data_IF_530640680620
#
_entry.id   IF_530640680620
#
_cell.length_a   1.000
_cell.length_b   1.000
_cell.length_c   1.000
_cell.angle_alpha   90.00
_cell.angle_beta   90.00
_cell.angle_gamma   90.00
#
_symmetry.space_group_name_H-M   'P 1'
#
loop_
_entity.id
_entity.type
_entity.pdbx_description
1 polymer ?
#
# COMPACT_ATOMS: atom_id res chain seq x y z
N UNK A 1 -29.76 25.44 -65.14
CA UNK A 1 -28.88 26.29 -64.16
C UNK A 1 -27.48 26.23 -63.53
N UNK A 2 -26.71 27.23 -63.89
CA UNK A 2 -25.19 26.90 -63.12
C UNK A 2 -24.83 26.97 -61.68
N UNK A 3 -24.36 25.94 -61.67
CA UNK A 3 -23.88 25.45 -60.33
C UNK A 3 -22.37 26.40 -60.01
N UNK A 4 -22.61 27.13 -59.15
CA UNK A 4 -21.78 28.17 -58.33
C UNK A 4 -20.53 27.57 -57.17
N UNK A 5 -19.46 26.82 -57.64
CA UNK A 5 -19.01 26.42 -56.58
C UNK A 5 -18.10 27.87 -55.53
N UNK A 6 -18.51 27.96 -54.57
CA UNK A 6 -17.85 29.04 -54.04
C UNK A 6 -16.26 28.04 -52.94
N UNK A 7 -15.11 28.76 -53.46
CA UNK A 7 -13.81 28.63 -52.70
C UNK A 7 -14.04 29.91 -51.81
N UNK A 8 -13.67 29.34 -50.14
CA UNK A 8 -13.53 30.13 -49.33
C UNK A 8 -12.14 30.37 -49.40
N UNK A 9 -11.15 31.33 -49.75
CA UNK A 9 -9.95 31.37 -49.28
C UNK A 9 -10.08 32.05 -47.79
N UNK A 10 -9.37 31.10 -46.79
CA UNK A 10 -9.01 31.31 -45.39
C UNK A 10 -7.72 31.68 -45.39
N UNK A 11 -7.30 33.20 -45.55
CA UNK A 11 -6.11 33.86 -44.77
C UNK A 11 -6.23 33.74 -43.33
N UNK A 12 -5.25 33.10 -42.84
CA UNK A 12 -4.48 33.13 -41.76
C UNK A 12 -3.95 34.17 -41.08
N UNK A 13 -4.47 35.06 -40.50
CA UNK A 13 -3.92 35.89 -39.99
C UNK A 13 -3.34 35.86 -38.52
N UNK A 14 -2.00 35.58 -37.75
CA UNK A 14 -1.52 35.47 -36.35
C UNK A 14 -1.31 36.56 -36.35
N UNK A 15 -2.08 37.41 -35.24
CA UNK A 15 -2.37 38.24 -34.24
C UNK A 15 -2.13 38.04 -32.96
N UNK A 16 -0.61 37.84 -32.22
CA UNK A 16 -0.60 38.06 -30.85
C UNK A 16 -0.59 39.41 -30.89
N UNK A 17 -1.51 40.05 -30.31
CA UNK A 17 -0.97 41.39 -29.44
C UNK A 17 -2.20 41.10 -27.98
N UNK A 18 -1.14 41.25 -26.86
CA UNK A 18 -1.67 41.35 -25.47
C UNK A 18 -1.84 42.59 -25.48
N UNK A 19 -2.87 43.22 -25.21
CA UNK A 19 -3.73 44.49 -24.51
C UNK A 19 -5.31 44.41 -24.11
N UNK A 20 -5.65 43.62 -22.88
CA UNK A 20 -6.43 44.41 -21.92
C UNK A 20 -6.30 44.30 -20.81
N UNK A 21 -6.24 45.95 -20.09
CA UNK A 21 -6.48 46.63 -18.72
C UNK A 21 -7.25 46.08 -18.38
N UNK A 22 -7.67 45.13 -17.10
CA UNK A 22 -8.77 45.21 -16.57
C UNK A 22 -7.96 45.46 -14.93
N UNK A 23 -8.54 46.75 -14.68
CA UNK A 23 -8.34 46.79 -13.29
C UNK A 23 -9.36 46.50 -12.28
N UNK A 24 -8.93 45.23 -11.57
CA UNK A 24 -9.47 45.64 -9.77
C UNK A 24 -7.95 45.23 -9.34
N UNK A 25 -8.44 45.92 -8.22
CA UNK A 25 -7.39 45.73 -6.86
C UNK A 25 -7.62 44.44 -6.05
N UNK A 26 -6.50 43.65 -6.24
CA UNK A 26 -6.31 42.76 -4.72
C UNK A 26 -4.86 42.51 -4.86
N UNK A 27 -4.60 42.32 -3.68
CA UNK A 27 -3.52 42.18 -2.89
C UNK A 27 -2.22 42.02 -3.61
N UNK A 28 -1.13 42.41 -3.50
CA UNK A 28 0.20 41.64 -4.22
C UNK A 28 1.27 41.29 -3.11
N UNK A 29 1.14 39.92 -2.79
CA UNK A 29 2.33 39.54 -2.29
C UNK A 29 3.47 39.49 -3.14
N UNK A 30 4.48 40.15 -2.49
CA UNK A 30 6.00 40.14 -3.41
C UNK A 30 6.36 38.47 -3.27
N UNK A 31 6.13 37.96 -4.47
CA UNK A 31 7.31 36.70 -4.31
C UNK A 31 8.55 36.95 -5.27
N UNK A 32 9.24 37.17 -4.21
CA UNK A 32 10.50 37.61 -4.74
C UNK A 32 11.20 36.18 -5.57
N UNK A 33 11.73 36.14 -6.45
CA UNK A 33 13.07 35.92 -7.36
C UNK A 33 13.93 34.40 -6.46
N UNK A 34 13.44 33.36 -6.43
CA UNK A 34 13.71 32.43 -6.23
C UNK A 34 15.14 31.78 -7.03
N UNK A 35 16.38 32.42 -6.31
CA UNK A 35 17.24 31.97 -6.61
C UNK A 35 17.41 30.38 -6.44
N UNK A 36 17.90 29.74 -7.80
CA UNK A 36 18.00 27.76 -8.18
C UNK A 36 19.26 27.69 -7.10
N UNK A 37 18.64 27.65 -5.90
CA UNK A 37 20.32 27.06 -4.80
C UNK A 37 20.55 25.52 -5.72
N UNK A 38 22.13 25.49 -5.83
CA UNK A 38 22.16 24.38 -6.22
C UNK A 38 22.34 23.31 -5.20
N UNK A 39 21.62 22.27 -5.18
CA UNK A 39 21.16 20.80 -4.71
C UNK A 39 22.46 20.48 -4.81
N UNK A 40 23.72 20.56 -3.64
CA UNK A 40 24.01 19.76 -3.99
C UNK A 40 23.97 18.25 -3.80
N UNK A 41 24.58 17.34 -4.52
CA UNK A 41 24.30 15.78 -5.26
C UNK A 41 25.29 15.11 -3.64
N UNK A 42 25.15 14.80 -2.65
CA UNK A 42 25.20 14.03 -1.76
C UNK A 42 25.25 12.66 -1.96
N UNK A 43 25.93 12.00 -2.71
CA UNK A 43 26.59 10.50 -2.91
C UNK A 43 26.55 9.57 -2.01
N UNK A 44 25.52 9.69 -1.04
CA UNK A 44 24.75 8.82 0.07
C UNK A 44 23.62 7.75 -0.98
N UNK A 45 24.20 7.00 -1.17
CA UNK A 45 23.21 5.65 -1.71
C UNK A 45 22.47 4.64 -0.19
N UNK A 46 21.58 5.80 0.07
CA UNK A 46 20.21 5.42 1.17
C UNK A 46 19.19 5.25 1.01
N UNK A 47 19.36 3.84 0.11
CA UNK A 47 17.79 3.57 -0.54
C UNK A 47 16.94 3.21 0.38
N UNK A 48 15.57 3.26 0.89
CA UNK A 48 14.28 3.44 2.05
C UNK A 48 14.74 2.33 2.96
N UNK A 49 15.41 2.43 3.65
CA UNK A 49 15.85 1.23 5.20
C UNK A 49 14.06 1.24 6.06
N UNK A 50 13.99 0.28 5.13
CA UNK A 50 12.60 -0.69 5.85
C UNK A 50 12.83 -1.22 6.93
N UNK A 51 13.24 -0.48 7.84
CA UNK A 51 13.17 -0.60 9.82
C UNK A 51 11.85 -1.62 9.75
N UNK A 52 12.28 -2.76 10.53
CA UNK A 52 11.05 -3.75 10.72
C UNK A 52 10.84 -2.99 11.87
N UNK A 53 9.70 -3.08 12.47
CA UNK A 53 9.50 -2.41 13.64
C UNK A 53 9.56 -3.07 15.28
N UNK A 54 10.31 -4.48 15.28
CA UNK A 54 11.07 -4.77 16.41
C UNK A 54 12.74 -4.13 16.18
N UNK A 55 13.09 -3.65 15.20
CA UNK A 55 14.70 -2.89 15.45
C UNK A 55 14.57 -1.02 16.03
N UNK A 56 13.25 -0.35 16.07
CA UNK A 56 13.14 0.85 16.94
C UNK A 56 12.20 0.54 18.59
N UNK A 57 12.77 0.03 19.23
CA UNK A 57 13.46 0.02 21.06
C UNK A 57 14.29 0.80 20.82
N UNK A 58 14.16 2.07 20.82
CA UNK A 58 15.35 3.09 21.80
C UNK A 58 15.97 2.17 22.58
N UNK A 59 17.03 1.25 22.87
CA UNK A 59 18.35 0.83 23.98
C UNK A 59 18.25 1.93 24.72
N UNK A 60 17.65 2.40 25.55
CA UNK A 60 18.08 3.13 26.64
C UNK A 60 19.17 2.74 27.42
N UNK A 61 20.62 2.48 26.82
CA UNK A 61 21.40 1.87 27.70
C UNK A 61 21.66 2.77 28.81
N UNK A 62 21.18 2.20 29.62
CA UNK A 62 20.93 2.31 31.33
C UNK A 62 22.64 1.75 31.59
N UNK A 63 23.61 2.67 31.96
CA UNK A 63 25.20 2.36 32.32
C UNK A 63 24.96 2.24 33.70
N UNK A 64 24.69 0.71 33.95
CA UNK A 64 24.75 0.24 35.38
C UNK A 64 26.26 0.25 35.81
N UNK A 65 26.57 1.35 36.56
CA UNK A 65 27.58 1.02 37.53
C UNK A 65 27.73 0.06 38.58
N UNK A 66 28.80 -0.51 38.42
CA UNK A 66 29.26 -2.01 39.45
C UNK A 66 28.34 -1.57 40.78
N UNK A 67 27.32 -1.56 40.62
CA UNK A 67 26.73 -1.86 42.19
C UNK A 67 27.77 -3.05 43.48
N UNK A 68 28.45 -2.22 44.15
CA UNK A 68 29.72 -3.34 45.21
C UNK A 68 28.09 -3.97 45.82
N UNK A 69 28.15 -5.39 45.69
CA UNK A 69 27.94 -6.47 46.08
C UNK A 69 28.22 -6.50 47.96
N UNK A 70 27.26 -6.02 48.70
CA UNK A 70 27.55 -6.13 49.68
C UNK A 70 27.22 -7.16 50.81
N UNK A 71 27.76 -7.79 51.39
CA UNK A 71 27.14 -9.48 51.58
C UNK A 71 26.33 -9.10 52.61
N UNK A 72 25.79 -8.24 53.13
CA UNK A 72 24.75 -7.77 53.76
C UNK A 72 23.91 -7.81 53.18
N UNK A 73 21.91 -8.11 53.48
CA UNK A 73 20.85 -7.78 52.84
C UNK A 73 20.67 -6.53 52.90
N UNK A 74 20.27 -5.38 52.61
CA UNK A 74 19.92 -4.10 52.95
C UNK A 74 18.78 -4.75 53.74
N UNK A 75 18.50 -3.94 54.89
CA UNK A 75 18.10 -4.43 55.94
C UNK A 75 16.28 -3.45 56.17
N UNK A 76 15.38 -4.19 55.25
CA UNK A 76 14.61 -3.32 54.55
C UNK A 76 13.81 -2.88 55.87
N UNK A 77 13.48 -1.99 56.82
CA UNK A 77 12.44 -1.94 57.90
C UNK A 77 10.97 -1.75 56.55
N UNK A 78 10.52 -2.98 56.48
CA UNK A 78 9.16 -2.31 55.96
C UNK A 78 8.09 -1.85 57.01
N UNK A 79 8.24 -0.81 57.03
CA UNK A 79 7.12 0.15 58.26
C UNK A 79 6.01 -0.68 56.86
N UNK A 80 4.92 -1.23 57.97
CA UNK A 80 3.56 -1.42 57.24
C UNK A 80 3.10 -0.99 57.96
N UNK A 81 2.44 0.02 57.16
CA UNK A 81 1.57 1.43 57.01
C UNK A 81 0.01 0.81 57.03
N UNK A 82 -0.29 -0.25 58.20
CA UNK A 82 -1.09 -1.01 58.34
C UNK A 82 -2.70 0.24 58.57
N UNK A 83 -2.80 0.85 57.13
CA UNK A 83 -4.43 1.14 57.06
C UNK A 83 -4.65 -0.17 57.31
N UNK A 84 -5.94 -0.43 57.94
CA UNK A 84 -6.71 -2.04 57.86
C UNK A 84 -8.11 -2.09 56.58
N UNK A 85 -7.45 -1.68 55.62
CA UNK A 85 -7.82 -2.09 53.71
C UNK A 85 -6.92 -3.09 53.25
N UNK A 86 -5.86 -3.61 53.74
CA UNK A 86 -5.55 -4.16 52.82
C UNK A 86 -5.84 -5.99 52.33
N UNK A 87 -5.86 -5.79 50.71
CA UNK A 87 -6.51 -7.01 50.27
C UNK A 87 -5.14 -8.42 50.27
N UNK A 88 -6.33 -8.89 50.74
CA UNK A 88 -5.62 -10.59 51.05
C UNK A 88 -5.44 -11.28 49.93
N UNK A 89 -4.43 -11.68 49.00
CA UNK A 89 -4.60 -12.41 47.69
C UNK A 89 -4.57 -13.83 48.52
N UNK A 90 -4.80 -14.76 47.36
CA UNK A 90 -4.92 -16.16 48.10
C UNK A 90 -4.46 -17.19 46.95
N UNK A 91 -3.65 -17.98 47.03
CA UNK A 91 -3.61 -19.13 45.61
C UNK A 91 -4.96 -19.87 45.16
N UNK A 92 -4.49 -20.94 44.41
CA UNK A 92 -6.22 -21.86 43.82
C UNK A 92 -5.95 -22.92 45.37
N UNK A 93 -5.00 -23.06 46.18
CA UNK A 93 -4.79 -23.81 47.29
C UNK A 93 -4.84 -23.56 48.34
N UNK A 94 -5.20 -22.46 48.57
CA UNK A 94 -5.84 -21.44 49.39
C UNK A 94 -4.84 -20.61 50.31
N UNK A 95 -3.75 -21.28 49.99
CA UNK A 95 -2.42 -20.35 50.67
C UNK A 95 -2.60 -18.78 50.61
N UNK A 96 -2.52 -17.88 51.02
CA UNK A 96 -1.81 -16.63 51.36
C UNK A 96 -0.89 -16.11 50.36
N UNK A 97 -0.74 -15.28 49.51
CA UNK A 97 0.12 -15.23 48.49
C UNK A 97 0.42 -13.53 48.91
N UNK A 98 1.52 -12.92 48.71
CA UNK A 98 1.91 -11.66 48.39
C UNK A 98 1.58 -10.68 46.83
N UNK A 99 1.19 -9.62 46.85
CA UNK A 99 0.99 -9.02 45.62
C UNK A 99 1.71 -9.15 44.60
N UNK A 100 2.92 -9.34 44.91
CA UNK A 100 4.00 -9.54 43.61
C UNK A 100 3.60 -10.49 43.18
N UNK A 101 3.61 -11.66 43.68
CA UNK A 101 3.34 -13.19 43.34
C UNK A 101 2.02 -13.23 42.33
N UNK A 102 1.03 -12.96 43.02
CA UNK A 102 -0.70 -12.80 42.47
C UNK A 102 -0.31 -12.29 41.32
N UNK A 103 0.36 -11.11 41.06
CA UNK A 103 0.53 -10.18 39.56
C UNK A 103 1.02 -11.13 38.55
N UNK A 104 2.21 -11.42 39.20
CA UNK A 104 3.02 -12.92 38.63
C UNK A 104 1.90 -13.73 37.52
N UNK A 105 1.25 -14.62 38.77
CA UNK A 105 0.81 -15.40 38.23
C UNK A 105 -0.09 -15.17 37.33
N UNK A 106 -1.18 -14.04 37.81
CA UNK A 106 -1.85 -13.00 36.25
C UNK A 106 -1.31 -13.22 35.37
N UNK A 107 0.00 -12.28 35.29
CA UNK A 107 0.63 -12.42 33.91
C UNK A 107 0.51 -13.46 33.31
N UNK A 108 1.23 -14.84 34.13
CA UNK A 108 1.28 -15.87 33.16
C UNK A 108 0.13 -16.25 32.59
N UNK A 109 -0.67 -16.48 33.68
CA UNK A 109 -2.04 -16.56 33.03
C UNK A 109 -2.67 -15.84 31.74
N UNK A 110 -2.55 -14.66 31.57
CA UNK A 110 -3.06 -13.83 30.81
C UNK A 110 -2.04 -13.91 29.85
N UNK A 111 -0.79 -13.79 29.75
CA UNK A 111 0.05 -14.35 28.56
C UNK A 111 -0.42 -15.73 28.35
N UNK A 112 -0.62 -16.94 28.31
CA UNK A 112 -0.63 -17.87 28.20
C UNK A 112 -2.41 -18.24 27.57
N UNK A 113 -3.60 -17.14 28.00
CA UNK A 113 -4.64 -17.67 27.34
C UNK A 113 -4.42 -16.77 25.92
N UNK A 114 -4.18 -15.42 26.34
CA UNK A 114 -3.88 -14.68 24.97
C UNK A 114 -3.02 -15.39 23.71
N UNK A 115 -2.26 -16.43 24.18
CA UNK A 115 -1.26 -17.27 22.87
C UNK A 115 -2.50 -18.33 22.52
N UNK A 116 -3.44 -18.92 23.61
CA UNK A 116 -3.90 -19.84 23.14
C UNK A 116 -5.25 -19.81 22.64
N UNK A 117 -6.14 -19.17 22.88
CA UNK A 117 -7.52 -18.06 21.85
C UNK A 117 -7.09 -17.82 20.39
N UNK A 118 -7.09 -18.43 19.47
CA UNK A 118 -6.74 -17.76 18.51
C UNK A 118 -7.25 -16.62 18.23
N UNK A 119 -6.28 -15.39 17.52
CA UNK A 119 -7.19 -14.58 17.38
C UNK A 119 -7.90 -14.10 16.69
N UNK A 120 -9.46 -13.95 17.14
CA UNK A 120 -10.53 -13.49 16.02
C UNK A 120 -10.35 -12.70 15.31
N UNK A 121 -10.09 -13.09 14.20
CA UNK A 121 -10.22 -13.05 12.92
C UNK A 121 -11.36 -11.87 12.64
N UNK A 122 -10.89 -10.56 12.75
CA UNK A 122 -12.34 -9.86 12.11
C UNK A 122 -12.39 -10.01 10.62
N UNK A 123 -12.96 -10.82 10.20
CA UNK A 123 -13.90 -11.00 9.07
C UNK A 123 -13.91 -9.76 8.67
N UNK A 124 -14.88 -8.66 9.11
CA UNK A 124 -15.39 -7.82 8.69
C UNK A 124 -14.41 -6.29 8.23
N UNK A 125 -13.12 -6.93 8.93
CA UNK A 125 -11.82 -5.76 8.53
C UNK A 125 -11.00 -5.93 7.18
N UNK A 126 -11.15 -7.27 6.69
CA UNK A 126 -10.94 -7.51 5.69
C UNK A 126 -11.16 -6.94 4.19
N UNK A 127 -10.46 -6.60 3.69
CA UNK A 127 -11.63 -6.42 2.18
C UNK A 127 -12.02 -7.86 1.12
N UNK A 128 -13.25 -7.36 0.40
CA UNK A 128 -13.88 -8.77 -0.24
C UNK A 128 -12.69 -9.56 -0.70
N UNK A 129 -11.95 -8.73 -2.15
CA UNK A 129 -10.94 -8.81 -2.83
C UNK A 129 -9.84 -9.49 -2.38
N UNK A 130 -9.25 -9.31 -0.90
CA UNK A 130 -8.50 -9.59 -0.27
C UNK A 130 -8.73 -11.53 -0.17
N UNK A 131 -10.25 -11.48 0.43
CA UNK A 131 -10.95 -12.81 1.04
C UNK A 131 -11.00 -13.68 -0.10
N UNK A 132 -11.16 -12.95 -1.56
CA UNK A 132 -11.44 -13.91 -2.75
C UNK A 132 -10.17 -14.59 -2.89
N UNK A 133 -9.06 -13.58 -3.25
CA UNK A 133 -7.63 -14.07 -3.61
C UNK A 133 -6.92 -15.29 -2.40
N UNK A 134 -7.21 -14.82 -1.25
CA UNK A 134 -6.48 -15.50 -0.50
C UNK A 134 -7.52 -17.08 -0.42
N UNK A 135 -8.96 -17.11 -1.04
CA UNK A 135 -9.52 -18.25 -1.36
C UNK A 135 -8.93 -18.84 -2.26
N UNK A 136 -8.55 -18.29 -3.26
CA UNK A 136 -8.58 -18.74 -4.70
C UNK A 136 -7.11 -19.22 -4.76
N UNK A 137 -5.54 -18.72 -3.94
CA UNK A 137 -4.63 -18.73 -3.81
C UNK A 137 -4.67 -20.28 -2.46
N UNK A 138 -5.36 -20.79 -1.33
CA UNK A 138 -5.52 -21.67 -1.15
C UNK A 138 -6.31 -22.96 -1.32
N UNK A 139 -7.18 -22.65 -2.63
CA UNK A 139 -7.40 -23.44 -3.62
C UNK A 139 -6.19 -23.98 -4.83
N UNK A 140 -5.63 -23.41 -4.88
CA UNK A 140 -4.31 -23.22 -5.87
C UNK A 140 -3.20 -24.22 -5.34
N UNK A 141 -2.82 -23.70 -3.80
CA UNK A 141 -1.99 -24.59 -3.14
C UNK A 141 -2.56 -25.72 -3.14
N UNK A 142 -3.65 -26.37 -2.58
CA UNK A 142 -4.22 -27.19 -2.59
C UNK A 142 -4.28 -28.59 -4.07
N UNK A 143 -4.46 -28.00 -5.43
CA UNK A 143 -4.36 -28.24 -6.45
C UNK A 143 -2.79 -28.67 -6.88
N UNK A 144 -1.85 -27.76 -6.48
CA UNK A 144 -0.65 -27.85 -6.48
C UNK A 144 0.09 -29.33 -5.87
N UNK A 145 -0.46 -29.14 -4.44
CA UNK A 145 -0.07 -29.77 -3.78
C UNK A 145 -0.33 -31.26 -4.54
N UNK A 146 -1.58 -31.96 -4.85
CA UNK A 146 -2.35 -32.80 -5.84
C UNK A 146 -1.49 -33.10 -7.25
N UNK A 147 -1.01 -31.94 -7.87
CA UNK A 147 0.13 -32.52 -9.03
C UNK A 147 0.97 -32.97 -8.66
N UNK A 148 1.87 -33.85 -9.37
CA UNK A 148 3.18 -34.19 -10.12
C UNK A 148 4.35 -32.91 -9.58
N UNK A 149 5.56 -33.20 -9.40
CA UNK A 149 6.60 -32.73 -9.50
C UNK A 149 6.79 -32.64 -10.46
N UNK A 150 6.74 -32.99 -11.64
CA UNK A 150 6.72 -32.82 -13.54
C UNK A 150 5.69 -32.46 -13.85
N UNK A 151 5.85 -31.33 -14.56
CA UNK A 151 4.26 -31.00 -15.30
C UNK A 151 4.70 -30.97 -16.37
N UNK A 152 4.27 -31.45 -17.41
CA UNK A 152 4.31 -31.56 -18.98
C UNK A 152 4.25 -29.92 -19.56
N UNK A 153 4.43 -29.98 -21.05
CA UNK A 153 4.12 -28.24 -21.92
C UNK A 153 2.43 -28.31 -21.83
N UNK A 154 1.82 -29.76 -22.04
CA UNK A 154 0.20 -29.86 -22.37
C UNK A 154 -0.16 -30.38 -21.34
N UNK A 155 -0.51 -30.06 -19.91
CA UNK A 155 -1.59 -30.44 -18.90
C UNK A 155 -3.17 -30.26 -19.78
N UNK A 156 -3.50 -30.62 -18.73
CA UNK A 156 -5.80 -30.93 -19.04
C UNK A 156 -6.12 -29.69 -18.87
N UNK A 157 -5.61 -29.09 -18.22
CA UNK A 157 -5.80 -27.56 -17.18
C UNK A 157 -5.59 -26.70 -18.39
N UNK A 158 -4.02 -26.54 -18.83
CA UNK A 158 -3.61 -25.90 -19.76
C UNK A 158 -4.60 -25.63 -21.08
N UNK A 159 -5.09 -26.82 -21.17
CA UNK A 159 -5.26 -27.09 -23.21
C UNK A 159 -7.12 -26.59 -22.54
N UNK A 160 -7.75 -27.06 -21.58
CA UNK A 160 -8.94 -25.72 -21.12
C UNK A 160 -8.61 -24.04 -21.36
N UNK A 161 -7.68 -23.89 -20.94
CA UNK A 161 -7.62 -22.44 -20.81
C UNK A 161 -7.40 -21.84 -22.28
N UNK A 162 -6.54 -23.15 -23.37
CA UNK A 162 -6.41 -22.89 -24.79
C UNK A 162 -7.56 -22.43 -25.29
N UNK A 163 -8.55 -23.93 -25.31
CA UNK A 163 -10.06 -23.46 -25.71
C UNK A 163 -11.06 -22.01 -25.23
N UNK A 164 -10.76 -22.28 -23.97
CA UNK A 164 -10.97 -20.94 -23.49
C UNK A 164 -10.77 -19.31 -24.18
N UNK A 165 -9.45 -19.27 -24.26
CA UNK A 165 -9.02 -18.06 -25.02
C UNK A 165 -9.45 -17.39 -26.03
N UNK A 166 -10.46 -16.41 -26.04
CA UNK A 166 -10.95 -15.78 -27.06
C UNK A 166 -9.70 -14.89 -28.17
N UNK A 167 -9.80 -15.54 -28.88
CA UNK A 167 -8.79 -14.98 -30.18
C UNK A 167 -9.10 -13.75 -31.34
N UNK A 168 -8.76 -12.80 -31.09
CA UNK A 168 -8.82 -11.75 -31.86
C UNK A 168 -9.39 -11.56 -33.37
N UNK A 169 -8.85 -12.40 -33.93
CA UNK A 169 -8.65 -12.70 -35.30
C UNK A 169 -9.79 -13.84 -36.02
N UNK A 170 -10.13 -14.54 -35.36
CA UNK A 170 -10.64 -15.75 -35.29
C UNK A 170 -12.42 -15.84 -35.68
N UNK A 171 -12.26 -15.55 -37.19
CA UNK A 171 -14.11 -15.28 -37.62
C UNK A 171 -15.19 -16.50 -37.02
N UNK A 172 -14.70 -17.62 -36.37
CA UNK A 172 -15.63 -18.44 -35.55
C UNK A 172 -16.15 -17.95 -33.84
N UNK A 173 -15.11 -17.16 -33.70
CA UNK A 173 -15.28 -16.20 -32.43
C UNK A 173 -16.42 -15.08 -32.31
N UNK A 174 -17.22 -14.16 -33.19
CA UNK A 174 -17.47 -13.57 -33.62
C UNK A 174 -18.73 -13.93 -33.75
N UNK A 175 -19.00 -15.49 -33.77
CA UNK A 175 -20.35 -15.76 -34.44
C UNK A 175 -20.72 -16.52 -33.09
N UNK A 176 -19.87 -16.74 -32.03
CA UNK A 176 -19.88 -17.30 -30.45
C UNK A 176 -20.35 -16.31 -29.14
N UNK A 177 -20.66 -14.95 -29.70
CA UNK A 177 -20.73 -13.94 -28.78
C UNK A 177 -22.02 -14.33 -27.70
N UNK A 178 -21.34 -14.37 -26.40
CA UNK A 178 -22.29 -15.10 -25.46
C UNK A 178 -22.96 -13.83 -24.76
N UNK A 179 -24.24 -13.81 -24.70
CA UNK A 179 -24.74 -12.83 -23.85
C UNK A 179 -24.37 -12.77 -22.01
N UNK A 180 -24.13 -11.54 -22.00
CA UNK A 180 -22.85 -11.27 -20.59
C UNK A 180 -24.58 -11.98 -19.69
N UNK A 181 -24.56 -12.51 -19.38
CA UNK A 181 -25.96 -12.80 -18.48
C UNK A 181 -24.95 -13.06 -17.06
N UNK A 182 -25.00 -11.87 -16.35
CA UNK A 182 -24.94 -11.56 -15.04
C UNK A 182 -23.62 -11.01 -14.38
N UNK A 183 -23.28 -9.60 -15.71
CA UNK A 183 -22.20 -9.06 -15.43
C UNK A 183 -22.29 -7.66 -14.26
N UNK A 184 -21.04 -7.61 -13.28
CA UNK A 184 -20.77 -7.13 -12.49
C UNK A 184 -21.47 -5.75 -13.18
N UNK A 185 -22.05 -4.78 -12.61
CA UNK A 185 -22.42 -3.22 -13.42
C UNK A 185 -20.93 -2.50 -14.00
N UNK A 186 -20.96 -2.51 -15.02
CA UNK A 186 -19.93 -1.47 -15.16
C UNK A 186 -19.54 0.14 -15.14
N UNK A 187 -19.06 1.25 -14.96
CA UNK A 187 -19.33 2.07 -15.08
C UNK A 187 -19.33 2.47 -16.44
N UNK A 188 -20.22 3.65 -17.07
CA UNK A 188 -20.83 4.49 -18.00
C UNK A 188 -19.63 5.00 -18.73
N UNK A 189 -19.18 5.68 -17.95
CA UNK A 189 -17.66 6.53 -18.60
C UNK A 189 -16.01 5.71 -18.24
N UNK A 190 -15.24 5.64 -19.20
CA UNK A 190 -14.38 5.29 -18.39
C UNK A 190 -13.29 6.19 -17.86
N UNK A 191 -12.31 5.48 -17.24
CA UNK A 191 -12.01 5.69 -15.95
C UNK A 191 -10.24 6.23 -16.41
N UNK A 192 -10.13 7.66 -15.51
CA UNK A 192 -8.31 7.91 -15.50
C UNK A 192 -7.34 6.92 -14.93
N UNK A 193 -6.54 6.20 -15.54
CA UNK A 193 -5.99 5.47 -15.21
C UNK A 193 -5.38 5.46 -13.56
N UNK A 194 -5.36 4.35 -12.96
CA UNK A 194 -4.10 4.52 -11.57
C UNK A 194 -3.71 3.59 -11.38
N UNK A 195 -2.64 3.61 -10.32
CA UNK A 195 -1.95 3.14 -10.36
C UNK A 195 -2.09 1.09 -9.85
N UNK A 196 -3.53 0.71 -9.49
CA UNK A 196 -3.87 -0.35 -9.43
C UNK A 196 -4.82 -1.15 -10.41
N UNK A 197 -4.69 -0.24 -11.38
CA UNK A 197 -5.57 -0.41 -12.59
C UNK A 197 -7.63 -1.09 -12.03
N UNK A 198 -7.58 -0.39 -11.24
CA UNK A 198 -9.04 -0.69 -10.63
C UNK A 198 -9.95 0.63 -11.24
N UNK A 199 -11.33 -0.30 -12.12
CA UNK A 199 -12.06 0.50 -12.57
C UNK A 199 -12.75 1.17 -11.74
N UNK A 200 -13.50 2.51 -12.26
CA UNK A 200 -14.22 2.90 -11.88
C UNK A 200 -15.99 2.57 -11.30
N UNK A 201 -16.55 2.64 -10.34
CA UNK A 201 -17.64 2.00 -10.01
C UNK A 201 -18.57 2.76 -10.80
N UNK A 202 -19.53 1.44 -11.16
CA UNK A 202 -21.29 1.87 -12.08
C UNK A 202 -21.55 3.08 -11.80
N UNK A 203 -21.55 3.83 -11.01
CA UNK A 203 -22.44 4.84 -10.29
C UNK A 203 -21.70 6.10 -10.39
N UNK A 204 -20.37 6.48 -11.02
CA UNK A 204 -19.29 7.19 -11.20
C UNK A 204 -19.63 8.33 -12.42
N UNK A 205 -19.77 9.30 -11.93
CA UNK A 205 -20.46 10.50 -12.98
C UNK A 205 -19.45 11.13 -13.97
N UNK A 206 -17.98 10.51 -14.30
CA UNK A 206 -16.77 10.85 -14.94
C UNK A 206 -16.16 12.02 -14.95
N UNK A 207 -16.83 12.92 -13.61
CA UNK A 207 -15.85 13.48 -13.11
C UNK A 207 -15.09 13.56 -12.49
N UNK A 208 -13.92 14.39 -12.66
CA UNK A 208 -12.12 14.08 -12.23
C UNK A 208 -12.35 14.98 -10.74
N UNK A 209 -11.88 14.04 -9.56
CA UNK A 209 -12.07 14.93 -8.13
C UNK A 209 -10.40 15.05 -7.37
N UNK A 210 -9.86 14.33 -8.25
CA UNK A 210 -8.41 14.20 -7.66
C UNK A 210 -7.69 15.66 -7.36
N UNK A 211 -6.42 15.57 -6.82
CA UNK A 211 -5.77 16.31 -6.43
C UNK A 211 -4.31 16.25 -7.78
N UNK A 212 -4.80 15.43 -9.14
CA UNK A 212 -3.94 15.14 -9.82
C UNK A 212 -2.65 14.41 -9.51
N UNK A 213 -2.55 13.56 -7.89
CA UNK A 213 -1.41 12.79 -8.02
C UNK A 213 -0.74 11.57 -8.67
N UNK A 214 -1.74 10.96 -8.61
CA UNK A 214 -2.12 9.90 -10.16
C UNK A 214 -1.41 10.37 -11.52
N UNK A 215 -1.80 11.69 -12.01
CA UNK A 215 -0.97 11.90 -13.22
C UNK A 215 0.53 12.19 -13.34
N UNK A 216 0.84 12.82 -12.15
CA UNK A 216 2.61 13.11 -11.48
C UNK A 216 2.80 12.18 -10.89
N UNK A 217 2.88 11.11 -10.30
CA UNK A 217 3.19 9.32 -9.98
C UNK A 217 3.20 8.89 -11.48
N UNK A 218 2.65 9.05 -12.49
CA UNK A 218 2.95 8.43 -14.24
C UNK A 218 3.89 9.00 -14.74
N UNK A 219 4.23 10.84 -14.72
CA UNK A 219 5.12 11.26 -14.93
C UNK A 219 6.19 11.12 -14.53
N UNK A 220 6.48 10.97 -13.28
CA UNK A 220 7.72 10.62 -12.43
C UNK A 220 8.34 8.84 -13.04
N UNK A 221 7.26 8.02 -12.85
CA UNK A 221 7.66 6.94 -13.06
C UNK A 221 7.94 6.78 -15.20
N UNK A 222 7.29 7.36 -15.79
CA UNK A 222 7.83 7.32 -16.87
C UNK A 222 8.85 8.03 -16.98
N UNK A 223 9.89 9.36 -16.69
CA UNK A 223 10.82 9.89 -16.36
C UNK A 223 12.10 8.75 -16.24
N UNK A 224 11.98 8.36 -14.86
CA UNK A 224 12.94 7.59 -14.15
C UNK A 224 13.12 6.00 -14.96
N UNK A 225 11.98 5.62 -15.37
CA UNK A 225 11.98 4.82 -16.75
C UNK A 225 13.41 5.18 -18.44
N UNK A 226 12.66 6.32 -18.40
CA UNK A 226 13.53 7.28 -19.84
C UNK A 226 14.81 7.37 -19.35
N UNK A 227 15.21 7.72 -18.09
CA UNK A 227 16.48 7.84 -17.59
C UNK A 227 17.15 6.84 -17.43
N UNK A 228 16.90 5.30 -16.94
CA UNK A 228 17.26 4.01 -16.46
C UNK A 228 17.97 3.52 -18.03
N UNK A 229 16.87 3.66 -19.06
CA UNK A 229 17.07 3.87 -20.46
C UNK A 229 18.35 4.07 -21.12
N UNK A 230 18.29 5.64 -20.84
CA UNK A 230 19.64 6.49 -21.16
C UNK A 230 20.69 5.92 -20.91
N UNK A 231 20.69 5.56 -19.45
CA UNK A 231 21.78 5.02 -18.15
C UNK A 231 22.43 4.23 -18.64
N UNK A 232 21.43 2.87 -19.12
CA UNK A 232 21.71 1.62 -19.71
C UNK A 232 22.64 1.62 -21.28
N UNK A 233 21.79 2.94 -22.00
CA UNK A 233 22.90 2.63 -23.30
C UNK A 233 24.06 3.98 -23.14
N UNK A 234 24.17 4.67 -21.74
CA UNK A 234 25.60 5.17 -22.36
C UNK A 234 26.65 3.68 -21.60
N UNK A 235 26.33 3.36 -20.28
CA UNK A 235 26.85 2.36 -19.96
C UNK A 235 27.44 1.64 -20.83
N UNK A 236 26.58 0.93 -22.12
CA UNK A 236 27.00 0.01 -23.05
C UNK A 236 27.87 1.19 -23.86
N UNK A 237 27.51 1.77 -24.07
CA UNK A 237 28.76 2.68 -25.18
C UNK A 237 30.07 2.83 -24.13
N UNK A 238 29.86 2.69 -23.18
CA UNK A 238 31.46 3.06 -22.99
C UNK A 238 32.52 1.47 -22.17
N UNK A 239 31.64 0.53 -22.88
CA UNK A 239 32.10 -0.78 -22.74
C UNK A 239 32.81 -0.89 -24.40
#
# INVERSE_FOLDING_TARGET
MKRKSRHSNVTIEDNDDLNALSRRRGHQIDFGEVEDLPLEESDADEGPLVVNAHEFIPEKRVEREPQRRSLTPPRRTVQTDDTGDDVVYRDKSGKRITREQWLLLQGKKKITSKRSEPAQELEWGKGIVQKLDSEAKALEERKLAQEPLNRYDIDADYDKQLQTQQRWDDPMSRKQARSTVGDVPKSRFTGVPNRFNIEPGYRWDGVIRGNGYEDRWFKVQASKAAKQQEYYLNNIADM
#
